data_IF_007501087997
#
_entry.id   IF_007501087997
#
_cell.length_a   1.000
_cell.length_b   1.000
_cell.length_c   1.000
_cell.angle_alpha   90.00
_cell.angle_beta   90.00
_cell.angle_gamma   90.00
#
_symmetry.space_group_name_H-M   'P 1'
#
loop_
_entity.id
_entity.type
_entity.pdbx_description
1 polymer ?
#
# COMPACT_ATOMS: atom_id res chain seq x y z
N UNK A 1 -14.92 -14.26 -3.07
CA UNK A 1 -14.57 -13.58 -4.51
C UNK A 1 -13.09 -12.28 -3.77
N UNK A 2 -13.86 -11.98 -2.46
CA UNK A 2 -12.37 -10.70 -1.79
C UNK A 2 -11.35 -11.24 -1.81
N UNK A 3 -10.85 -12.35 -1.18
CA UNK A 3 -9.58 -12.95 -0.68
C UNK A 3 -8.93 -13.54 -2.39
N UNK A 4 -9.32 -14.16 -3.22
CA UNK A 4 -9.06 -14.20 -4.02
C UNK A 4 -8.22 -12.82 -5.04
N UNK A 5 -9.02 -11.99 -4.69
CA UNK A 5 -8.73 -11.14 -5.77
C UNK A 5 -7.68 -10.23 -4.66
N UNK A 6 -7.87 -9.64 -3.56
CA UNK A 6 -6.44 -9.78 -2.65
C UNK A 6 -5.34 -10.69 -2.98
N UNK A 7 -5.28 -11.81 -2.92
CA UNK A 7 -3.95 -12.46 -3.26
C UNK A 7 -3.59 -12.39 -4.50
N UNK A 8 -4.28 -12.56 -5.73
CA UNK A 8 -3.74 -12.14 -7.00
C UNK A 8 -3.28 -10.82 -7.40
N UNK A 9 -4.43 -10.08 -7.33
CA UNK A 9 -4.23 -8.92 -7.55
C UNK A 9 -3.26 -7.62 -6.71
N UNK A 10 -3.33 -7.95 -5.41
CA UNK A 10 -2.91 -7.56 -4.06
C UNK A 10 -1.21 -8.10 -4.14
N UNK A 11 -1.21 -9.58 -4.38
CA UNK A 11 0.24 -9.69 -3.60
C UNK A 11 0.43 -10.47 -4.66
N UNK A 12 0.26 -11.48 -5.68
CA UNK A 12 0.77 -12.26 -6.42
C UNK A 12 0.85 -11.80 -7.71
N UNK A 13 0.57 -10.63 -8.38
CA UNK A 13 0.69 -10.05 -9.65
C UNK A 13 2.08 -9.15 -9.34
N UNK A 14 2.20 -7.93 -8.40
CA UNK A 14 3.04 -7.17 -7.69
C UNK A 14 4.42 -7.97 -7.39
N UNK A 15 4.09 -9.31 -7.21
CA UNK A 15 5.51 -9.52 -6.34
C UNK A 15 5.59 -10.56 -7.86
N UNK A 16 5.22 -10.91 -8.94
CA UNK A 16 5.66 -11.69 -9.97
C UNK A 16 6.02 -10.71 -10.97
N UNK A 17 5.32 -9.45 -11.00
CA UNK A 17 6.00 -8.21 -12.00
C UNK A 17 7.87 -7.86 -11.67
N UNK A 18 7.60 -7.43 -9.81
CA UNK A 18 8.69 -7.36 -9.44
C UNK A 18 10.04 -8.29 -9.48
N UNK A 19 9.65 -9.89 -10.02
CA UNK A 19 10.22 -10.51 -9.88
C UNK A 19 11.27 -10.44 -11.43
N UNK A 20 9.94 -10.12 -12.52
CA UNK A 20 10.46 -10.35 -13.91
C UNK A 20 11.10 -8.97 -14.08
N UNK A 21 11.02 -7.98 -13.71
CA UNK A 21 11.71 -6.75 -13.60
C UNK A 21 12.94 -6.73 -13.10
N UNK A 22 13.28 -7.71 -11.93
CA UNK A 22 14.42 -8.12 -11.39
C UNK A 22 15.22 -8.79 -12.36
N UNK A 23 14.70 -9.57 -12.93
CA UNK A 23 15.35 -10.88 -13.98
C UNK A 23 15.73 -10.11 -15.38
N UNK A 24 14.70 -9.14 -15.75
CA UNK A 24 14.92 -8.04 -16.93
C UNK A 24 16.04 -6.98 -16.61
N UNK A 25 16.90 -6.80 -15.33
CA UNK A 25 17.99 -6.13 -15.04
C UNK A 25 17.49 -4.85 -14.96
N UNK A 26 15.82 -4.02 -14.82
CA UNK A 26 15.44 -2.99 -14.64
C UNK A 26 15.47 -2.89 -13.44
N UNK A 27 15.25 -3.41 -12.12
CA UNK A 27 15.71 -3.41 -10.52
C UNK A 27 16.84 -3.68 -10.40
N UNK A 28 18.07 -3.21 -9.95
CA UNK A 28 19.19 -3.46 -9.80
C UNK A 28 19.15 -4.22 -8.12
N UNK A 29 18.15 -3.80 -7.50
CA UNK A 29 18.35 -4.35 -5.85
C UNK A 29 16.93 -4.92 -5.57
N UNK A 30 16.50 -6.00 -4.42
CA UNK A 30 15.88 -6.19 -3.98
C UNK A 30 14.62 -5.21 -3.16
N UNK A 31 15.59 -4.39 -2.59
CA UNK A 31 15.02 -3.50 -2.13
C UNK A 31 14.42 -1.89 -2.79
N UNK A 32 14.88 -1.92 -4.32
CA UNK A 32 14.15 -0.66 -4.56
C UNK A 32 15.08 0.48 -4.40
N UNK A 33 16.08 0.38 -3.75
CA UNK A 33 17.13 1.65 -3.50
C UNK A 33 16.96 2.78 -4.37
N UNK A 34 17.01 2.31 -5.28
CA UNK A 34 16.97 3.51 -6.81
C UNK A 34 15.82 3.93 -7.13
N UNK A 35 15.41 5.26 -6.76
CA UNK A 35 14.09 6.11 -6.84
C UNK A 35 13.31 5.96 -8.25
N UNK A 36 14.14 5.89 -8.97
CA UNK A 36 13.64 6.24 -11.06
C UNK A 36 13.28 5.01 -11.07
N UNK A 37 13.85 3.88 -10.36
CA UNK A 37 13.38 2.80 -10.60
C UNK A 37 12.00 1.97 -10.22
N UNK A 38 11.74 2.70 -9.04
CA UNK A 38 10.15 2.70 -8.56
C UNK A 38 8.80 3.04 -9.24
N UNK A 39 8.80 3.80 -10.30
CA UNK A 39 7.77 4.55 -10.71
C UNK A 39 7.32 3.94 -11.89
N UNK A 40 7.75 2.98 -12.81
CA UNK A 40 7.09 1.95 -13.31
C UNK A 40 6.72 0.79 -12.91
N UNK A 41 6.90 -0.01 -11.56
CA UNK A 41 6.59 -0.55 -10.80
C UNK A 41 5.25 -0.29 -10.23
N UNK A 42 5.26 0.86 -9.53
CA UNK A 42 4.21 1.43 -9.11
C UNK A 42 3.01 1.84 -10.04
N UNK A 43 2.71 2.63 -11.00
CA UNK A 43 2.23 2.37 -12.37
C UNK A 43 1.46 1.06 -12.50
N UNK A 44 2.05 0.14 -12.31
CA UNK A 44 1.17 -1.39 -12.60
C UNK A 44 0.57 -1.72 -11.83
N UNK A 45 1.60 -1.91 -10.51
CA UNK A 45 0.88 -2.37 -9.65
C UNK A 45 -0.59 -1.67 -9.22
N UNK A 46 -0.77 -0.15 -9.22
CA UNK A 46 -1.76 0.41 -9.53
C UNK A 46 -2.91 -0.06 -10.22
N UNK A 47 -2.38 -0.72 -11.45
CA UNK A 47 -3.71 -0.92 -12.66
C UNK A 47 -3.60 -2.49 -12.01
N UNK A 48 -3.46 -3.42 -11.73
CA UNK A 48 -3.61 -4.46 -11.21
C UNK A 48 -4.76 -4.31 -9.86
N UNK A 49 -4.45 -3.29 -9.38
CA UNK A 49 -5.12 -2.59 -8.30
C UNK A 49 -6.94 -2.35 -8.82
N UNK A 50 -6.55 -1.63 -9.95
CA UNK A 50 -7.74 -1.18 -10.25
C UNK A 50 -8.75 -1.81 -10.98
N UNK A 51 -8.25 -3.23 -11.45
CA UNK A 51 -8.69 -4.23 -12.16
C UNK A 51 -9.31 -5.30 -11.05
N UNK A 52 -8.67 -5.32 -9.41
CA UNK A 52 -8.99 -5.96 -8.50
C UNK A 52 -10.38 -4.94 -7.90
N UNK A 53 -10.25 -3.89 -8.29
CA UNK A 53 -11.04 -2.86 -7.31
C UNK A 53 -12.29 -2.94 -8.13
N UNK A 54 -12.17 -2.81 -9.70
CA UNK A 54 -13.75 -3.20 -10.38
C UNK A 54 -14.46 -4.39 -10.29
N UNK A 55 -13.65 -5.68 -10.62
CA UNK A 55 -14.17 -6.87 -9.77
C UNK A 55 -14.73 -6.91 -8.48
N UNK A 56 -14.46 -5.98 -7.27
CA UNK A 56 -14.78 -6.18 -6.48
C UNK A 56 -16.04 -5.49 -6.15
N UNK A 57 -16.74 -4.32 -7.43
CA UNK A 57 -17.69 -3.58 -7.65
C UNK A 57 -18.34 -4.55 -8.18
N UNK A 58 -18.12 -5.09 -8.74
CA UNK A 58 -18.73 -6.36 -9.77
C UNK A 58 -19.51 -7.12 -9.52
N UNK A 59 -18.99 -7.85 -8.39
CA UNK A 59 -19.53 -8.77 -7.18
C UNK A 59 -19.89 -8.01 -6.03
N UNK A 60 -20.70 -6.64 -5.72
CA UNK A 60 -21.49 -5.73 -4.99
C UNK A 60 -20.30 -6.30 -3.55
N UNK A 61 -19.30 -6.11 -3.66
CA UNK A 61 -18.91 -6.69 -1.87
C UNK A 61 -19.00 -5.54 -1.13
N UNK A 62 -18.63 -5.95 0.59
CA UNK A 62 -18.75 -4.91 1.17
C UNK A 62 -18.48 -3.40 1.09
N UNK A 63 -18.65 -2.27 0.77
CA UNK A 63 -18.23 -0.91 0.51
C UNK A 63 -16.79 -0.68 1.38
N UNK A 64 -16.73 -1.13 2.52
CA UNK A 64 -15.34 -1.25 3.14
C UNK A 64 -14.36 -1.68 2.69
N UNK A 65 -14.37 -2.70 1.78
CA UNK A 65 -13.77 -3.64 0.77
C UNK A 65 -13.14 -2.76 0.04
N UNK A 66 -14.29 -2.00 -0.88
CA UNK A 66 -14.28 -1.34 -2.32
C UNK A 66 -13.31 0.18 -1.91
N UNK A 67 -13.79 0.83 -0.55
CA UNK A 67 -13.15 1.41 0.00
C UNK A 67 -11.48 1.34 -0.01
N UNK A 68 -11.14 0.40 0.73
CA UNK A 68 -9.99 0.24 0.95
C UNK A 68 -8.92 -0.35 -0.45
N UNK A 69 -9.53 -0.83 -1.88
CA UNK A 69 -8.64 -1.02 -2.53
C UNK A 69 -8.76 1.07 -3.06
N UNK A 70 -9.96 1.40 -3.31
CA UNK A 70 -9.59 2.62 -3.59
C UNK A 70 -8.01 3.42 -2.67
N UNK A 71 -7.88 3.15 -1.98
CA UNK A 71 -7.20 3.93 -0.80
C UNK A 71 -5.61 3.49 -0.97
N UNK A 72 -5.46 2.12 -2.02
CA UNK A 72 -4.23 1.52 -2.18
C UNK A 72 -3.86 1.87 -3.71
N UNK A 73 -4.84 2.22 -4.41
CA UNK A 73 -5.04 2.85 -5.73
C UNK A 73 -4.56 4.35 -5.28
N UNK A 74 -5.13 5.49 -4.71
CA UNK A 74 -4.87 6.58 -4.50
C UNK A 74 -3.66 6.61 -3.67
N UNK A 75 -3.75 6.06 -2.32
CA UNK A 75 -2.07 6.29 -1.65
C UNK A 75 -0.89 5.78 -3.09
N UNK A 76 -0.98 5.18 -3.54
CA UNK A 76 -0.01 4.12 -4.46
C UNK A 76 0.50 5.61 -5.38
N UNK A 77 -0.77 5.97 -5.99
CA UNK A 77 -0.15 7.59 -7.34
C UNK A 77 -0.25 8.94 -6.48
N UNK A 78 -0.53 8.84 -5.14
CA UNK A 78 -0.18 9.78 -4.89
C UNK A 78 1.78 9.36 -3.91
N UNK A 79 2.21 8.13 -3.66
CA UNK A 79 3.51 8.02 -3.51
C UNK A 79 4.18 8.02 -4.94
N UNK A 80 3.78 7.56 -6.28
CA UNK A 80 4.57 8.56 -7.22
C UNK A 80 4.72 9.67 -7.53
N UNK A 81 3.73 10.54 -6.86
CA UNK A 81 4.34 12.00 -7.26
C UNK A 81 5.32 12.18 -6.20
N UNK A 82 4.97 11.84 -4.63
CA UNK A 82 5.95 11.93 -3.53
C UNK A 82 7.61 11.49 -3.53
N UNK A 83 7.76 10.73 -4.57
CA UNK A 83 8.69 9.50 -4.75
C UNK A 83 9.04 10.48 -5.95
N UNK A 84 9.03 11.87 -6.55
CA UNK A 84 10.15 12.90 -7.70
C UNK A 84 10.90 13.60 -6.59
N UNK A 85 10.01 13.66 -5.21
CA UNK A 85 10.94 14.92 -4.13
C UNK A 85 11.26 13.66 -3.09
N UNK A 86 11.07 12.77 -2.50
CA UNK A 86 11.36 11.86 -1.35
C UNK A 86 11.14 10.71 -1.20
N UNK A 87 11.94 10.01 -1.19
CA UNK A 87 11.87 8.04 -1.03
C UNK A 87 11.13 7.89 0.20
N UNK A 88 9.88 8.05 0.08
CA UNK A 88 8.94 7.45 1.62
C UNK A 88 8.94 5.51 1.69
N UNK A 89 9.16 4.99 2.50
CA UNK A 89 8.86 3.74 2.91
C UNK A 89 7.55 2.72 2.45
N UNK A 90 7.73 2.73 1.21
CA UNK A 90 6.14 1.50 0.88
C UNK A 90 6.34 0.62 1.33
N UNK A 91 7.05 0.19 2.01
CA UNK A 91 6.58 -1.55 3.23
C UNK A 91 5.62 -0.84 4.34
N UNK A 92 6.11 0.44 5.29
CA UNK A 92 5.98 1.11 6.16
C UNK A 92 4.34 1.57 5.75
N UNK A 93 4.17 2.16 4.43
CA UNK A 93 2.80 2.46 4.34
C UNK A 93 2.05 1.20 3.72
N UNK A 94 2.77 0.12 3.21
CA UNK A 94 1.74 -1.23 2.78
C UNK A 94 1.46 -2.02 4.26
N UNK A 95 1.76 -1.75 5.63
CA UNK A 95 1.44 -1.74 6.59
C UNK A 95 0.94 -1.14 7.36
N UNK A 96 0.44 0.27 7.40
CA UNK A 96 0.25 1.23 8.06
C UNK A 96 -1.70 1.46 7.30
N UNK A 97 -1.52 1.19 5.65
CA UNK A 97 -3.04 1.30 5.18
C UNK A 97 -4.08 0.08 5.99
N UNK A 98 -3.13 -1.32 6.21
CA UNK A 98 -4.58 -2.52 6.71
C UNK A 98 -4.77 -1.78 7.96
N UNK A 99 -3.82 -1.58 9.07
CA UNK A 99 -3.98 -1.35 10.61
C UNK A 99 -4.84 0.26 10.56
N UNK A 100 -4.61 0.76 9.68
CA UNK A 100 -5.88 2.01 9.89
C UNK A 100 -7.23 1.49 9.40
N UNK A 101 -7.33 0.75 8.25
CA UNK A 101 -8.47 0.20 7.69
C UNK A 101 -9.37 -0.87 8.97
N UNK A 102 -8.43 -2.08 9.88
CA UNK A 102 -8.79 -2.51 11.01
C UNK A 102 -8.94 -1.47 11.85
N UNK A 103 -8.43 -0.22 11.90
CA UNK A 103 -8.72 0.84 13.43
C UNK A 103 -10.01 1.42 13.10
N UNK A 104 -10.55 1.49 11.94
CA UNK A 104 -11.54 1.56 11.78
C UNK A 104 -13.29 0.91 12.04
N UNK A 105 -12.80 -0.07 11.52
CA UNK A 105 -13.73 -1.33 11.55
C UNK A 105 -13.64 -1.95 13.28
N UNK A 106 -12.56 -2.05 13.77
CA UNK A 106 -12.41 -2.74 15.06
C UNK A 106 -12.20 -1.59 15.73
N UNK A 107 -12.05 -0.50 16.19
CA UNK A 107 -11.75 0.64 16.96
C UNK A 107 -10.27 0.19 17.07
N UNK A 108 -10.15 1.20 18.30
CA UNK A 108 -8.46 0.98 19.07
C UNK A 108 -7.83 0.24 18.85
N UNK A 109 -8.66 -1.01 19.34
CA UNK A 109 -8.37 -2.18 19.66
C UNK A 109 -7.27 -2.79 18.51
N UNK A 110 -7.13 -2.33 17.32
CA UNK A 110 -6.79 -2.39 15.81
C UNK A 110 -5.25 -1.90 16.54
N UNK A 111 -5.21 -1.31 17.33
CA UNK A 111 -3.82 -0.55 17.69
C UNK A 111 -2.92 -1.56 17.80
N UNK A 112 -2.92 -2.67 18.64
CA UNK A 112 -2.11 -3.57 18.34
C UNK A 112 -1.14 -3.73 17.20
N UNK A 113 -1.82 -3.91 16.60
CA UNK A 113 -0.94 -4.12 14.61
C UNK A 113 0.16 -3.02 14.65
N UNK A 114 0.21 -1.63 15.30
CA UNK A 114 1.38 -0.99 15.96
C UNK A 114 2.34 -1.45 15.62
N UNK A 115 2.82 -2.42 16.02
CA UNK A 115 3.74 -3.75 16.62
C UNK A 115 4.17 -4.44 15.57
N UNK A 116 3.45 -4.69 14.43
CA UNK A 116 3.75 -5.16 13.35
C UNK A 116 4.20 -3.73 12.23
N UNK A 117 3.89 -2.53 12.30
CA UNK A 117 4.68 -1.95 11.88
C UNK A 117 6.07 -1.34 12.06
N UNK A 118 5.63 -1.49 13.26
CA UNK A 118 7.06 -0.88 14.03
C UNK A 118 8.36 -1.49 13.41
N UNK A 119 8.02 -3.03 13.80
CA UNK A 119 9.04 -3.92 13.79
C UNK A 119 9.31 -4.11 11.59
N UNK A 120 8.46 -3.48 11.01
CA UNK A 120 8.43 -3.38 9.38
C UNK A 120 9.15 -2.09 9.42
N UNK A 121 8.90 -1.23 9.73
CA UNK A 121 10.26 0.34 9.76
C UNK A 121 11.08 0.12 10.58
N UNK A 122 11.36 -0.62 11.29
CA UNK A 122 12.94 -0.49 12.23
C UNK A 122 13.72 -1.46 11.19
N UNK A 123 12.81 -2.54 10.33
CA UNK A 123 13.56 -3.59 9.41
C UNK A 123 14.20 -2.41 8.43
N UNK A 124 13.53 -2.06 7.79
CA UNK A 124 14.03 -1.19 6.57
C UNK A 124 14.88 0.13 7.26
N UNK A 125 15.12 0.91 8.16
CA UNK A 125 16.13 1.17 9.34
C UNK A 125 17.61 0.64 9.22
N UNK A 126 17.33 -0.47 9.84
CA UNK A 126 18.62 -1.80 10.07
C UNK A 126 19.25 -1.94 9.10
N UNK A 127 18.03 -1.96 8.09
CA UNK A 127 18.92 -2.51 6.15
C UNK A 127 19.42 -1.16 5.45
N UNK A 128 18.95 0.01 5.94
CA UNK A 128 19.66 1.11 5.66
C UNK A 128 18.65 1.75 4.30
N UNK A 129 18.03 0.54 4.25
CA UNK A 129 17.03 1.35 3.29
C UNK A 129 16.11 2.47 3.11
N UNK A 130 15.63 3.10 4.33
CA UNK A 130 15.32 4.30 4.92
C UNK A 130 15.57 4.85 5.80
N UNK A 131 15.55 6.39 6.00
CA UNK A 131 15.72 6.73 7.25
C UNK A 131 14.40 6.95 8.04
N UNK A 132 14.63 7.56 9.66
CA UNK A 132 13.37 7.37 10.97
C UNK A 132 12.55 8.00 9.78
N UNK A 133 13.19 9.52 9.39
CA UNK A 133 11.59 10.32 8.46
C UNK A 133 11.11 9.70 7.30
N UNK A 134 11.81 9.30 6.42
CA UNK A 134 11.17 8.37 5.44
C UNK A 134 10.16 7.12 6.35
N UNK A 135 10.32 6.64 7.25
CA UNK A 135 9.46 5.72 7.46
C UNK A 135 8.69 6.35 8.85
N UNK A 136 8.64 7.63 9.18
CA UNK A 136 7.53 7.73 9.79
C UNK A 136 6.62 8.40 8.82
N UNK A 137 6.82 9.09 7.50
CA UNK A 137 6.10 10.00 7.09
C UNK A 137 5.69 8.48 6.05
N UNK A 138 5.61 7.67 6.01
CA UNK A 138 5.24 6.82 5.30
C UNK A 138 4.12 6.35 5.77
N UNK A 139 4.34 5.91 7.52
CA UNK A 139 3.41 5.83 8.51
C UNK A 139 2.25 6.51 8.70
N UNK A 140 2.76 7.85 8.83
CA UNK A 140 1.66 8.94 9.28
C UNK A 140 0.82 9.03 7.91
N UNK A 141 1.04 9.23 6.77
CA UNK A 141 0.65 9.27 5.04
C UNK A 141 -0.24 7.98 5.13
N UNK A 142 0.30 6.92 5.15
CA UNK A 142 -1.03 5.77 4.91
C UNK A 142 -1.78 5.90 5.80
N UNK A 143 -1.48 5.74 7.03
CA UNK A 143 -2.92 5.84 8.03
C UNK A 143 -3.52 7.05 7.84
N UNK A 144 -3.51 7.92 8.40
CA UNK A 144 -4.53 9.03 8.04
C UNK A 144 -5.11 9.22 6.65
N UNK A 145 -4.21 8.94 5.65
CA UNK A 145 -4.76 9.08 4.13
C UNK A 145 -6.36 7.66 4.07
N UNK A 146 -5.79 6.37 4.69
CA UNK A 146 -6.65 5.29 4.55
C UNK A 146 -7.65 5.80 5.69
N UNK A 147 -7.36 5.96 6.30
CA UNK A 147 -8.78 6.26 7.72
C UNK A 147 -9.41 7.12 7.32
N UNK A 148 -9.33 8.28 6.77
CA UNK A 148 -10.29 9.18 6.11
C UNK A 148 -10.90 9.09 4.99
N UNK A 149 -9.98 8.82 3.79
CA UNK A 149 -10.62 7.96 2.87
C UNK A 149 -11.90 7.10 3.25
N UNK A 150 -11.62 5.95 3.95
CA UNK A 150 -12.93 4.46 4.42
C UNK A 150 -13.85 5.50 4.94
N UNK A 151 -13.56 6.69 5.66
CA UNK A 151 -14.69 6.88 6.66
C UNK A 151 -15.70 8.33 5.78
N UNK A 152 -15.16 8.74 4.59
CA UNK A 152 -15.60 9.57 3.94
C UNK A 152 -16.53 8.50 2.23
N UNK A 153 -15.91 7.98 2.11
CA UNK A 153 -16.87 6.89 1.32
C UNK A 153 -17.92 5.82 1.83
N UNK A 154 -17.31 5.45 2.92
CA UNK A 154 -18.26 4.91 3.57
C UNK A 154 -19.51 5.94 4.03
N UNK A 155 -19.35 6.79 4.51
CA UNK A 155 -20.70 7.92 4.35
C UNK A 155 -21.08 8.34 3.69
N UNK A 156 -20.65 8.59 2.64
CA UNK A 156 -21.44 8.69 0.86
C UNK A 156 -22.25 7.73 0.42
N UNK A 157 -21.67 6.47 0.54
CA UNK A 157 -22.01 5.21 0.34
C UNK A 157 -22.90 3.98 0.95
N UNK A 158 -23.46 4.51 2.53
CA UNK A 158 -23.99 3.69 3.35
C UNK A 158 -25.25 4.30 3.42
#
# INVERSE_FOLDING_TARGET
VVILVAFISGFVAPIALFLALRKSGKLADQDALIKEERTVPFFIATSFFAIGLVILIYFQVNIISIAFWFCYISNTLITILINRYEKISAHTMGAAGPMAAFTFVLGPFALFIMILVIIVGWARIKLECHTFIQVALGFFFAFISTYLQIFIIVKIFS
#
